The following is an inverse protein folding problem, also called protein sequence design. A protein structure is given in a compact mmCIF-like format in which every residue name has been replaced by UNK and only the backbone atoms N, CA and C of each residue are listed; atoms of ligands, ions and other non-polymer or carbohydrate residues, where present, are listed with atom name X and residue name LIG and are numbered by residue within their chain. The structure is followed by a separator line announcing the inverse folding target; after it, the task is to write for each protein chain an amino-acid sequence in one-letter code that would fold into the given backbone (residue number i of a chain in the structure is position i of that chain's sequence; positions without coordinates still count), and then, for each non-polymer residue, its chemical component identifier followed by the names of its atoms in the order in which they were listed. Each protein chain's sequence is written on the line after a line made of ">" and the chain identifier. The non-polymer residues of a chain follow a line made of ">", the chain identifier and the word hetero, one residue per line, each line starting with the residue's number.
data_IF_757439925122
#
_entry.id   IF_757439925122
#
_cell.length_a   1.000
_cell.length_b   1.000
_cell.length_c   1.000
_cell.angle_alpha   90.00
_cell.angle_beta   90.00
_cell.angle_gamma   90.00
#
_symmetry.space_group_name_H-M   'P 1'
#
loop_
_entity.id
_entity.type
_entity.pdbx_description
1 polymer ?
#
# COMPACT_ATOMS: atom_id res chain seq x y z
N UNK A 1 3.07 7.55 -42.37
CA UNK A 1 3.26 7.98 -41.29
C UNK A 1 4.23 6.32 -40.69
N UNK A 2 5.44 7.09 -40.22
CA UNK A 2 5.78 6.14 -39.41
C UNK A 2 5.33 5.83 -37.92
N UNK A 3 4.88 4.50 -38.12
CA UNK A 3 4.40 4.30 -36.57
C UNK A 3 5.54 4.02 -35.79
N UNK A 4 5.80 5.31 -35.05
CA UNK A 4 7.02 4.94 -33.63
C UNK A 4 6.48 3.68 -33.14
N UNK A 5 8.02 2.62 -33.01
CA UNK A 5 7.94 1.42 -32.55
C UNK A 5 7.71 2.11 -30.98
N UNK A 6 6.13 1.90 -30.20
CA UNK A 6 6.38 2.57 -28.52
C UNK A 6 6.68 1.33 -28.31
N UNK A 7 8.19 1.72 -27.85
CA UNK A 7 9.23 0.61 -27.39
C UNK A 7 8.64 0.39 -25.65
N UNK A 8 8.42 -0.99 -25.91
CA UNK A 8 7.33 -1.54 -24.86
C UNK A 8 8.21 -1.80 -22.81
N UNK A 9 7.71 -0.52 -22.50
CA UNK A 9 8.56 -0.50 -21.10
C UNK A 9 7.92 -1.85 -20.64
N UNK A 10 8.68 -2.18 -19.65
CA UNK A 10 8.80 -3.42 -19.10
C UNK A 10 9.10 -2.37 -17.42
N UNK A 11 7.89 -3.28 -16.38
CA UNK A 11 7.72 -2.80 -14.95
C UNK A 11 9.48 -3.68 -14.34
N UNK A 12 9.96 -2.35 -13.63
CA UNK A 12 11.38 -3.01 -12.96
C UNK A 12 10.94 -3.73 -11.46
N UNK A 13 9.76 -3.96 -11.13
CA UNK A 13 9.12 -4.71 -10.22
C UNK A 13 7.09 -4.94 -10.44
N UNK A 14 7.06 -6.06 -10.26
CA UNK A 14 6.01 -6.65 -10.35
C UNK A 14 5.40 -7.40 -9.24
N UNK A 15 4.54 -6.80 -8.72
CA UNK A 15 3.84 -6.85 -7.26
C UNK A 15 2.37 -7.85 -7.67
N UNK A 16 1.93 -8.62 -6.54
CA UNK A 16 0.53 -9.11 -6.50
C UNK A 16 -0.43 -8.64 -7.33
N UNK A 17 -1.05 -7.35 -6.91
CA UNK A 17 -1.70 -6.22 -7.67
C UNK A 17 -1.25 -5.33 -8.16
N UNK A 18 0.08 -4.88 -7.86
CA UNK A 18 0.87 -3.34 -8.99
C UNK A 18 1.47 -3.79 -9.38
N UNK A 19 2.43 -2.72 -10.60
CA UNK A 19 3.11 -2.46 -11.27
C UNK A 19 3.85 -1.42 -10.53
N UNK A 20 4.94 -2.12 -10.91
CA UNK A 20 6.41 -0.18 -10.90
C UNK A 20 7.37 0.17 -12.24
N UNK A 21 7.38 0.69 -12.33
CA UNK A 21 7.52 1.54 -13.78
C UNK A 21 8.69 2.45 -13.10
N UNK A 22 10.47 2.26 -13.52
CA UNK A 22 10.81 3.50 -13.43
C UNK A 22 10.71 4.72 -14.51
N UNK A 23 11.04 5.99 -14.14
CA UNK A 23 11.05 7.10 -14.89
C UNK A 23 11.92 8.03 -14.29
N UNK A 24 13.07 7.79 -14.62
CA UNK A 24 14.35 8.09 -14.67
C UNK A 24 14.49 8.82 -13.23
N UNK A 25 13.90 10.37 -12.27
CA UNK A 25 14.33 11.02 -11.48
C UNK A 25 12.27 10.70 -10.81
N UNK A 26 11.55 9.50 -11.31
CA UNK A 26 10.08 9.40 -10.54
C UNK A 26 9.95 7.88 -10.59
N UNK A 27 8.82 7.29 -10.51
CA UNK A 27 8.59 6.36 -10.34
C UNK A 27 7.12 6.53 -10.78
N UNK A 28 6.78 5.42 -11.86
CA UNK A 28 5.11 5.22 -12.20
C UNK A 28 4.10 4.00 -11.46
N UNK A 29 3.38 4.33 -11.00
CA UNK A 29 3.08 3.13 -9.72
C UNK A 29 1.47 2.77 -10.62
N UNK A 30 0.92 1.73 -11.16
CA UNK A 30 -0.10 0.90 -12.20
C UNK A 30 -0.54 0.02 -10.70
N UNK A 31 -1.57 0.26 -10.50
CA UNK A 31 -2.38 -0.13 -9.24
C UNK A 31 -3.26 -1.46 -10.78
N UNK A 32 -3.24 -2.44 -10.90
CA UNK A 32 -4.00 -3.46 -11.61
C UNK A 32 -5.27 -4.07 -10.71
N UNK A 33 -6.10 -4.55 -11.88
CA UNK A 33 -7.60 -5.15 -11.54
C UNK A 33 -7.35 -6.72 -11.22
N UNK A 34 -6.03 -7.10 -10.92
CA UNK A 34 -5.43 -8.21 -10.45
C UNK A 34 -6.40 -8.44 -8.65
N UNK A 35 -6.23 -9.72 -7.91
CA UNK A 35 -7.17 -9.56 -6.93
C UNK A 35 -5.85 -11.28 -6.68
N UNK A 36 -5.54 -10.96 -4.93
CA UNK A 36 -5.00 -12.25 -4.55
C UNK A 36 -5.89 -12.26 -2.95
N UNK A 37 -5.26 -13.27 -2.80
CA UNK A 37 -5.96 -14.09 -1.44
C UNK A 37 -4.70 -15.53 -1.08
N UNK A 38 -4.36 -15.29 0.08
CA UNK A 38 -3.66 -15.78 0.90
C UNK A 38 -2.65 -16.07 -0.37
N UNK A 39 -1.83 -15.02 -0.47
CA UNK A 39 -0.70 -15.00 -1.25
C UNK A 39 -0.79 -15.15 -2.78
N UNK A 40 -1.83 -16.13 -3.14
CA UNK A 40 -2.06 -16.39 -4.58
C UNK A 40 -2.85 -15.28 -5.37
N UNK A 41 -2.56 -14.84 -6.66
CA UNK A 41 -3.06 -14.26 -7.52
C UNK A 41 -4.48 -15.16 -7.80
N UNK A 42 -5.52 -14.47 -7.87
CA UNK A 42 -6.57 -15.16 -8.25
C UNK A 42 -6.38 -15.09 -10.71
N UNK A 43 -7.24 -16.08 -10.92
CA UNK A 43 -7.09 -15.95 -12.06
C UNK A 43 -8.26 -14.53 -12.90
N UNK A 44 -9.14 -14.19 -11.57
CA UNK A 44 -10.46 -13.65 -11.67
C UNK A 44 -9.70 -12.00 -11.51
N UNK A 45 -10.12 -11.08 -12.14
CA UNK A 45 -10.07 -9.74 -12.16
C UNK A 45 -10.93 -9.10 -11.55
N UNK A 46 -11.01 -8.29 -11.04
CA UNK A 46 -12.41 -7.12 -10.21
C UNK A 46 -12.21 -5.81 -11.27
N UNK A 47 -13.01 -5.64 -12.20
CA UNK A 47 -13.28 -4.31 -13.11
C UNK A 47 -12.94 -3.04 -12.33
N UNK A 48 -12.04 -2.17 -12.31
CA UNK A 48 -11.92 -1.08 -12.16
C UNK A 48 -11.51 -0.83 -10.62
N UNK A 49 -10.69 -1.80 -10.28
CA UNK A 49 -10.24 -1.79 -8.90
C UNK A 49 -9.26 -1.12 -8.69
N UNK A 50 -7.78 -1.20 -9.66
CA UNK A 50 -7.06 -0.33 -9.73
C UNK A 50 -6.93 1.05 -9.58
N UNK A 51 -8.62 1.73 -10.64
CA UNK A 51 -8.94 2.92 -10.87
C UNK A 51 -9.48 3.15 -9.45
N UNK A 52 -10.34 2.03 -8.77
CA UNK A 52 -10.52 2.84 -7.66
C UNK A 52 -9.54 3.30 -6.08
N UNK A 53 -8.47 1.89 -6.41
CA UNK A 53 -7.45 1.72 -5.42
C UNK A 53 -7.09 3.50 -5.47
N UNK A 54 -6.44 3.45 -6.56
CA UNK A 54 -5.57 5.03 -7.19
C UNK A 54 -6.61 6.18 -6.78
N UNK A 55 -7.88 6.38 -6.87
CA UNK A 55 -8.68 7.60 -6.62
C UNK A 55 -8.64 7.81 -5.00
N UNK A 56 -8.82 6.60 -4.50
CA UNK A 56 -8.96 6.37 -3.15
C UNK A 56 -7.81 7.02 -2.27
N UNK A 57 -6.18 6.94 -2.92
CA UNK A 57 -5.35 7.29 -2.72
C UNK A 57 -5.08 8.74 -2.68
N UNK A 58 -5.34 9.27 -4.09
CA UNK A 58 -5.48 10.64 -4.10
C UNK A 58 -6.03 11.20 -3.41
N UNK A 59 -7.73 11.11 -2.95
CA UNK A 59 -8.09 11.34 -2.05
C UNK A 59 -7.85 11.36 -0.73
N UNK A 60 -7.01 10.44 -0.37
CA UNK A 60 -6.14 10.84 1.21
C UNK A 60 -5.41 11.76 1.22
N UNK A 61 -4.16 11.28 -0.08
CA UNK A 61 -3.15 12.36 -0.08
C UNK A 61 -3.04 14.32 -0.30
N UNK A 62 -4.45 13.90 -0.68
CA UNK A 62 -5.10 15.80 -1.26
C UNK A 62 -5.52 16.19 0.76
N UNK A 63 -6.51 15.39 1.24
CA UNK A 63 -7.03 15.42 2.44
C UNK A 63 -5.93 15.73 3.23
N UNK A 64 -4.63 15.00 3.84
CA UNK A 64 -3.35 15.14 4.48
C UNK A 64 -2.51 15.62 4.55
N UNK A 65 -1.94 16.37 3.03
CA UNK A 65 -1.35 17.38 2.46
C UNK A 65 -1.02 18.08 3.96
N UNK A 66 -2.10 18.78 4.26
CA UNK A 66 -1.23 19.85 5.40
C UNK A 66 -0.81 19.40 6.93
N UNK A 67 -1.08 17.89 7.03
CA UNK A 67 -0.54 16.90 7.72
C UNK A 67 0.99 16.46 7.36
N UNK A 68 0.97 15.96 6.84
CA UNK A 68 1.87 15.09 6.23
C UNK A 68 2.36 15.46 4.49
N UNK A 69 3.95 15.71 4.00
CA UNK A 69 4.14 15.71 2.65
C UNK A 69 4.35 13.88 2.62
N UNK A 70 3.24 13.76 1.28
CA UNK A 70 3.39 12.67 0.53
C UNK A 70 4.21 12.34 -0.85
N UNK A 71 4.13 11.34 -1.34
CA UNK A 71 5.26 11.11 -2.83
C UNK A 71 4.41 11.27 -3.68
N UNK A 72 2.97 11.36 -3.81
CA UNK A 72 2.35 11.66 -4.80
C UNK A 72 2.82 13.15 -5.76
N UNK A 73 3.03 12.92 -7.42
CA UNK A 73 3.25 13.99 -8.44
C UNK A 73 2.13 14.46 -8.92
N UNK A 74 1.20 13.04 -9.43
CA UNK A 74 0.13 13.45 -10.62
C UNK A 74 -0.21 12.16 -10.68
N UNK A 75 -1.74 11.98 -10.82
CA UNK A 75 -2.33 10.84 -10.91
C UNK A 75 -3.15 11.25 -12.78
N UNK A 76 -2.49 11.98 -13.12
CA UNK A 76 -3.13 12.61 -14.76
C UNK A 76 -1.98 11.90 -15.72
N UNK A 77 -2.53 10.66 -16.45
CA UNK A 77 -1.78 10.37 -17.43
C UNK A 77 -0.78 10.87 -18.54
N UNK A 78 -1.66 12.10 -18.56
CA UNK A 78 -1.30 13.17 -19.31
C UNK A 78 0.27 13.65 -18.98
N UNK A 79 0.14 13.67 -17.59
CA UNK A 79 1.71 14.15 -16.91
C UNK A 79 2.83 13.05 -17.01
N UNK A 80 2.58 12.10 -17.42
CA UNK A 80 3.28 10.51 -17.80
C UNK A 80 4.17 10.82 -19.34
N UNK A 81 4.93 9.86 -19.12
CA UNK A 81 5.27 9.20 -20.72
C UNK A 81 4.52 9.07 -21.77
N UNK A 82 3.99 8.99 -23.01
CA UNK A 82 3.14 8.35 -24.04
C UNK A 82 2.85 7.20 -23.79
N UNK A 83 3.21 6.30 -23.04
CA UNK A 83 3.02 4.62 -23.06
C UNK A 83 2.16 4.87 -21.92
N UNK A 84 1.84 5.41 -21.10
CA UNK A 84 1.29 5.61 -19.89
C UNK A 84 -0.48 6.10 -20.10
N UNK A 85 -0.24 7.09 -21.29
CA UNK A 85 -1.07 7.77 -22.02
C UNK A 85 -2.47 7.04 -22.68
N UNK A 86 -2.21 5.64 -22.71
CA UNK A 86 -3.19 4.84 -23.00
C UNK A 86 -4.38 4.77 -22.04
N UNK A 87 -5.49 4.39 -22.71
CA UNK A 87 -6.94 4.06 -21.87
C UNK A 87 -6.82 3.10 -21.03
N UNK A 88 -6.38 1.92 -20.94
CA UNK A 88 -5.68 0.45 -20.38
C UNK A 88 -4.62 1.36 -18.67
N UNK A 89 -4.93 2.71 -19.06
CA UNK A 89 -3.61 3.08 -18.11
C UNK A 89 -4.24 4.14 -17.15
N UNK A 90 -5.65 4.82 -17.72
CA UNK A 90 -6.10 6.04 -17.18
C UNK A 90 -6.35 5.68 -15.73
N UNK A 91 -6.61 6.93 -14.77
CA UNK A 91 -7.18 6.52 -13.77
C UNK A 91 -6.46 5.50 -12.57
N UNK A 92 -5.34 4.63 -13.22
CA UNK A 92 -5.06 3.61 -12.32
C UNK A 92 -3.42 3.84 -12.08
N UNK A 93 -3.19 4.81 -12.67
CA UNK A 93 -1.56 5.01 -12.81
C UNK A 93 -1.50 6.41 -11.73
N UNK A 94 -0.54 6.35 -10.93
CA UNK A 94 0.42 7.74 -10.13
C UNK A 94 1.65 7.52 -10.40
N UNK A 95 2.22 8.84 -10.72
CA UNK A 95 3.47 9.35 -10.99
C UNK A 95 3.80 9.31 -9.10
N UNK A 96 5.12 8.92 -8.61
CA UNK A 96 4.96 8.92 -7.98
C UNK A 96 6.91 9.92 -7.14
N UNK A 97 7.41 10.09 -6.24
CA UNK A 97 8.75 10.62 -5.97
C UNK A 97 9.48 9.29 -5.88
N UNK A 98 10.61 9.33 -6.62
CA UNK A 98 11.73 8.16 -5.87
C UNK A 98 12.32 8.51 -4.47
N UNK A 99 11.40 7.30 -3.23
CA UNK A 99 12.03 7.40 -2.02
C UNK A 99 12.50 6.07 -1.56
N UNK A 100 13.04 6.60 -0.59
CA UNK A 100 13.85 5.04 0.29
C UNK A 100 13.04 4.43 1.06
N UNK A 101 12.21 3.48 1.11
CA UNK A 101 11.18 2.44 1.79
C UNK A 101 11.68 2.53 2.87
N UNK A 102 11.32 2.54 4.30
CA UNK A 102 11.58 1.96 5.57
C UNK A 102 11.17 0.19 5.47
N UNK A 103 12.13 -0.31 5.94
CA UNK A 103 11.37 -1.92 5.61
C UNK A 103 10.21 -2.51 7.15
N UNK A 104 9.26 -1.55 7.38
CA UNK A 104 8.33 -1.55 8.37
C UNK A 104 6.88 -1.12 7.94
N UNK A 105 5.86 -1.91 7.96
CA UNK A 105 4.62 -1.57 7.63
C UNK A 105 4.02 -0.75 8.89
N UNK A 106 3.65 0.04 8.65
CA UNK A 106 3.13 1.39 9.72
C UNK A 106 1.54 0.93 9.69
N UNK A 107 1.07 0.27 10.75
CA UNK A 107 -0.72 0.08 11.00
C UNK A 107 -0.70 0.80 12.14
N UNK A 108 -2.51 1.20 11.71
CA UNK A 108 -3.13 1.56 12.72
C UNK A 108 -4.32 1.21 12.93
N UNK A 109 -4.72 0.51 13.88
CA UNK A 109 -6.22 -0.26 14.40
C UNK A 109 -7.08 0.27 15.55
N UNK A 110 -8.02 1.01 15.03
CA UNK A 110 -9.11 1.40 15.31
C UNK A 110 -10.03 0.58 16.11
N UNK A 111 -9.88 -1.10 15.74
CA UNK A 111 -10.58 -1.70 16.13
C UNK A 111 -9.62 -3.55 16.25
N UNK A 112 -10.06 -4.14 17.60
CA UNK A 112 -8.93 -5.53 17.47
C UNK A 112 -9.45 -6.62 16.51
N UNK A 113 -8.98 -7.04 15.75
CA UNK A 113 -8.95 -7.87 14.89
C UNK A 113 -8.27 -8.24 14.08
N UNK A 114 -7.91 -10.22 13.37
CA UNK A 114 -6.55 -10.06 12.40
C UNK A 114 -5.77 -10.87 13.21
N UNK A 115 -4.31 -10.31 13.07
CA UNK A 115 -3.13 -10.64 13.69
C UNK A 115 -3.62 -9.92 15.10
N UNK A 116 -3.76 -8.80 15.50
CA UNK A 116 -3.69 -8.22 16.76
C UNK A 116 -4.57 -8.71 17.77
N UNK A 117 -6.30 -9.21 17.15
CA UNK A 117 -6.46 -10.02 18.05
C UNK A 117 -6.32 -11.49 18.84
N UNK A 118 -5.50 -12.06 17.47
CA UNK A 118 -4.74 -13.72 17.53
C UNK A 118 -3.77 -12.79 19.21
N UNK A 119 -2.86 -12.29 18.98
CA UNK A 119 -1.84 -12.07 19.98
C UNK A 119 -2.29 -11.10 21.45
N UNK A 120 -3.43 -10.21 21.34
CA UNK A 120 -4.44 -9.54 22.37
C UNK A 120 -4.72 -11.03 23.31
N UNK A 121 -5.56 -12.58 22.54
CA UNK A 121 -6.28 -13.51 23.01
C UNK A 121 -5.17 -14.14 23.51
N UNK A 122 -3.94 -14.12 23.09
CA UNK A 122 -2.49 -14.93 24.16
C UNK A 122 -1.83 -14.21 24.87
N UNK A 123 -1.78 -12.96 25.22
CA UNK A 123 -1.51 -12.19 26.41
C UNK A 123 -1.89 -10.80 26.96
N UNK A 124 -2.95 -10.32 26.17
CA UNK A 124 -3.58 -9.40 26.55
C UNK A 124 -3.20 -8.00 26.16
N UNK A 125 -2.07 -8.35 25.16
CA UNK A 125 -1.00 -7.27 24.42
C UNK A 125 -1.05 -7.38 23.22
N UNK A 126 -0.95 -6.28 22.28
CA UNK A 126 -0.90 -6.07 20.42
C UNK A 126 0.46 -5.32 20.69
N UNK A 127 1.44 -5.66 20.28
CA UNK A 127 2.90 -4.98 19.39
C UNK A 127 3.76 -4.59 21.14
N UNK A 128 3.00 -5.05 22.65
CA UNK A 128 3.82 -4.38 23.73
C UNK A 128 2.65 -3.37 24.18
N UNK A 129 1.82 -3.12 23.64
CA UNK A 129 0.82 -2.77 23.76
C UNK A 129 -0.31 -2.99 24.62
N UNK A 130 -0.53 -2.91 26.10
CA UNK A 130 -1.33 -3.46 27.08
C UNK A 130 -3.17 -2.93 26.79
N UNK A 131 -3.76 -4.04 26.10
CA UNK A 131 -5.07 -3.39 26.17
C UNK A 131 -6.37 -3.69 27.53
N UNK A 132 -7.56 -3.23 27.44
CA UNK A 132 -8.53 -3.52 28.36
C UNK A 132 -8.56 -5.23 28.19
N UNK A 133 -8.97 -5.07 29.37
CA UNK A 133 -9.96 -6.64 29.34
C UNK A 133 -11.01 -6.93 28.98
N UNK A 134 -11.60 -7.79 28.20
CA UNK A 134 -12.69 -8.52 28.10
C UNK A 134 -13.03 -7.96 26.79
N UNK A 135 -12.28 -7.22 25.95
CA UNK A 135 -12.37 -7.14 24.74
C UNK A 135 -12.94 -8.49 24.08
N UNK A 136 -13.61 -8.56 22.63
CA UNK A 136 -13.79 -9.73 21.72
C UNK A 136 -13.62 -9.16 20.70
N UNK A 137 -13.73 -9.92 19.46
CA UNK A 137 -13.18 -9.74 18.25
C UNK A 137 -14.23 -8.82 17.10
N UNK A 138 -13.49 -7.77 16.66
CA UNK A 138 -14.13 -6.76 16.27
C UNK A 138 -14.29 -5.70 16.93
N UNK A 139 -14.10 -5.29 18.65
CA UNK A 139 -14.33 -4.55 19.29
C UNK A 139 -13.64 -3.34 18.33
N UNK A 140 -14.29 -2.49 18.72
CA UNK A 140 -13.51 -1.04 19.07
C UNK A 140 -12.58 -0.87 20.08
N UNK A 141 -11.36 -0.05 19.86
CA UNK A 141 -10.51 0.34 20.95
C UNK A 141 -10.89 1.59 21.47
N UNK A 142 -10.62 1.58 22.71
CA UNK A 142 -10.77 2.88 23.62
C UNK A 142 -9.78 4.28 22.84
N UNK A 143 -9.14 3.73 21.94
CA UNK A 143 -8.33 4.82 21.22
C UNK A 143 -7.39 4.13 20.11
N UNK A 144 -6.91 4.33 19.17
CA UNK A 144 -6.48 3.82 17.75
C UNK A 144 -5.07 3.53 18.63
N UNK A 145 -4.22 2.58 18.39
CA UNK A 145 -3.44 2.11 18.34
C UNK A 145 -2.33 2.22 17.28
N UNK A 146 -0.64 2.29 17.31
CA UNK A 146 0.20 1.84 16.46
C UNK A 146 0.34 0.58 16.98
N UNK A 147 0.53 -0.45 15.75
CA UNK A 147 1.14 -1.79 15.58
C UNK A 147 1.70 -1.80 14.62
N UNK A 148 3.19 -1.58 14.58
CA UNK A 148 4.18 -1.83 13.70
C UNK A 148 4.53 -3.37 12.95
N UNK A 149 4.61 -3.56 12.07
CA UNK A 149 5.37 -4.70 11.83
C UNK A 149 6.52 -4.52 10.78
N UNK A 150 7.15 -6.00 10.85
CA UNK A 150 8.18 -6.03 9.78
C UNK A 150 7.39 -5.65 8.54
N UNK A 151 9.10 -5.18 7.30
CA UNK A 151 8.39 -5.59 6.06
C UNK A 151 9.19 -6.58 5.25
N UNK A 152 8.37 -8.22 5.52
CA UNK A 152 9.05 -9.39 5.08
C UNK A 152 9.19 -9.56 3.81
N UNK A 153 10.53 -10.13 3.21
CA UNK A 153 10.21 -10.21 1.53
C UNK A 153 9.67 -11.32 1.46
N UNK A 154 9.58 -11.24 -0.38
CA UNK A 154 7.97 -12.63 -1.10
C UNK A 154 8.78 -13.43 -0.29
N UNK A 155 7.60 -14.41 0.23
CA UNK A 155 7.81 -15.41 0.36
C UNK A 155 7.87 -15.68 2.30
N UNK A 156 7.86 -14.90 2.82
CA UNK A 156 7.90 -14.48 4.42
C UNK A 156 6.92 -14.28 4.93
N UNK A 157 6.32 -14.00 6.23
CA UNK A 157 5.10 -13.62 6.50
C UNK A 157 5.47 -11.93 7.27
N UNK A 158 5.07 -10.52 7.43
CA UNK A 158 5.24 -9.74 8.12
C UNK A 158 5.25 -10.32 10.08
N UNK A 159 6.31 -9.59 10.55
CA UNK A 159 6.13 -9.90 12.64
C UNK A 159 6.35 -8.91 12.55
N UNK A 160 5.23 -8.88 13.91
CA UNK A 160 4.90 -7.75 14.27
C UNK A 160 5.87 -7.21 15.24
N UNK A 161 6.44 -6.09 15.44
CA UNK A 161 7.33 -5.25 16.41
C UNK A 161 6.74 -4.59 17.33
N UNK A 162 7.76 -4.49 18.36
CA UNK A 162 6.94 -3.72 19.18
C UNK A 162 6.97 -2.11 18.96
N UNK A 163 6.10 -1.52 19.48
CA UNK A 163 5.81 -0.29 19.39
C UNK A 163 6.86 0.95 19.62
N UNK A 164 8.07 0.57 20.33
CA UNK A 164 8.93 1.57 20.44
C UNK A 164 10.24 0.99 19.16
N UNK A 165 10.17 0.42 19.02
CA UNK A 165 11.46 -0.60 17.16
C UNK A 165 10.53 0.22 16.27
N UNK A 166 9.49 -0.11 16.20
CA UNK A 166 8.19 0.72 14.66
C UNK A 166 8.46 2.12 15.19
N UNK A 167 8.57 2.98 16.04
CA UNK A 167 8.59 4.45 16.60
C UNK A 167 10.13 5.03 15.97
N UNK A 168 10.78 3.96 16.63
CA UNK A 168 12.67 4.52 16.16
C UNK A 168 13.04 4.49 14.97
N UNK A 169 11.97 3.80 13.98
CA UNK A 169 12.07 4.04 12.36
C UNK A 169 11.19 4.81 11.68
N UNK A 170 10.42 5.98 12.16
CA UNK A 170 9.64 6.77 11.75
C UNK A 170 10.22 8.00 12.31
#
# INVERSE_FOLDING_TARGET
>A
MRCKNMQELKPIKEGKVREIYDNGDSLIMVATDRISCFDVILNNEVTKKGTVLTQMSKFWFDMTEDILPNHMISVDTKDMPEFFQQEKYEGKSMMCKKLNMLPIECIVRGYITGSGWKSYKENGTVCGIKLPEGLQESDKLPEPIYTPSTKAEIGDHDENISFEIGRAHV
#
